data_IF_651889907989
#
_entry.id   IF_651889907989
#
_cell.length_a   1.000
_cell.length_b   1.000
_cell.length_c   1.000
_cell.angle_alpha   90.00
_cell.angle_beta   90.00
_cell.angle_gamma   90.00
#
_symmetry.space_group_name_H-M   'P 1'
#
loop_
_entity.id
_entity.type
_entity.pdbx_description
1 polymer ?
#
# COMPACT_ATOMS: atom_id res chain seq x y z
N UNK A 1 14.25 5.67 37.32
CA UNK A 1 13.87 4.72 36.83
C UNK A 1 13.53 5.09 35.38
N UNK A 2 14.16 4.41 34.67
CA UNK A 2 14.37 4.52 33.48
C UNK A 2 13.64 3.41 32.83
N UNK A 3 12.39 3.71 31.93
CA UNK A 3 11.46 3.13 31.44
C UNK A 3 12.46 2.29 29.83
N UNK A 4 12.73 1.22 30.05
CA UNK A 4 13.09 0.70 28.46
C UNK A 4 12.39 0.72 27.51
N UNK A 5 12.32 1.25 26.38
CA UNK A 5 11.42 0.93 25.24
C UNK A 5 11.28 -0.50 24.70
N UNK A 6 10.09 -1.67 25.59
CA UNK A 6 9.57 -2.62 25.01
C UNK A 6 9.87 -2.77 23.40
N UNK A 7 10.95 -3.70 23.34
CA UNK A 7 10.77 -4.55 21.85
C UNK A 7 9.74 -4.64 21.61
N UNK A 8 8.98 -4.28 20.19
CA UNK A 8 7.99 -5.08 19.58
C UNK A 8 8.08 -6.84 19.40
N UNK A 9 7.39 -7.51 19.83
CA UNK A 9 7.48 -8.66 19.77
C UNK A 9 7.82 -8.84 18.20
N UNK A 10 8.49 -10.15 18.29
CA UNK A 10 8.76 -10.21 16.98
C UNK A 10 7.27 -10.98 16.11
N UNK A 11 6.44 -10.67 14.89
CA UNK A 11 5.44 -10.89 14.20
C UNK A 11 5.99 -12.21 13.82
N UNK A 12 5.06 -13.53 14.13
CA UNK A 12 5.63 -14.78 13.44
C UNK A 12 5.14 -14.77 12.14
N UNK A 13 5.68 -15.25 11.86
CA UNK A 13 5.52 -15.57 10.16
C UNK A 13 4.47 -16.51 9.92
N UNK A 14 3.20 -16.02 9.25
CA UNK A 14 2.13 -16.86 8.64
C UNK A 14 2.79 -18.20 7.97
N UNK A 15 2.57 -19.55 8.44
CA UNK A 15 2.35 -20.90 7.84
C UNK A 15 1.74 -20.80 6.85
N UNK A 16 2.06 -21.54 5.98
CA UNK A 16 1.59 -21.48 4.64
C UNK A 16 0.14 -22.60 4.68
N UNK A 17 -0.34 -23.76 5.47
CA UNK A 17 -0.76 -24.30 5.87
C UNK A 17 -2.20 -23.84 6.70
N UNK A 18 -1.93 -22.92 7.31
CA UNK A 18 -3.28 -21.81 7.33
C UNK A 18 -3.90 -20.87 6.44
N UNK A 19 -3.22 -21.01 5.44
CA UNK A 19 -3.95 -20.39 4.09
C UNK A 19 -5.12 -21.05 3.41
N UNK A 20 -6.15 -20.45 2.79
CA UNK A 20 -6.89 -21.13 1.86
C UNK A 20 -7.11 -20.20 0.80
N UNK A 21 -7.23 -20.56 -0.42
CA UNK A 21 -7.75 -19.50 -1.77
C UNK A 21 -8.93 -19.28 -1.67
N UNK A 22 -9.40 -17.44 -1.21
CA UNK A 22 -10.38 -16.98 -1.16
C UNK A 22 -10.03 -16.30 0.58
N UNK A 23 -9.46 -16.48 0.96
CA UNK A 23 -9.15 -15.90 2.37
C UNK A 23 -9.28 -14.19 2.39
N UNK A 24 -9.33 -13.57 3.09
CA UNK A 24 -9.67 -11.99 2.65
C UNK A 24 -8.55 -11.99 4.00
N UNK A 25 -7.96 -10.49 3.63
CA UNK A 25 -7.03 -10.28 4.08
C UNK A 25 -7.53 -9.12 5.09
N UNK A 26 -7.56 -8.59 6.67
CA UNK A 26 -7.53 -7.11 7.32
C UNK A 26 -7.52 -6.26 6.85
N UNK A 27 -8.84 -5.28 6.25
CA UNK A 27 -8.76 -4.34 5.13
C UNK A 27 -8.28 -3.00 6.36
N UNK A 28 -7.64 -2.46 5.20
CA UNK A 28 -7.08 -1.09 6.00
C UNK A 28 -7.26 0.50 5.71
N UNK A 29 -7.28 1.16 5.78
CA UNK A 29 -7.61 2.39 5.47
C UNK A 29 -6.07 3.81 5.57
N UNK A 30 -5.48 4.21 4.67
CA UNK A 30 -3.69 4.89 4.41
C UNK A 30 -4.57 6.35 4.69
N UNK A 31 -4.45 6.78 5.84
CA UNK A 31 -4.63 8.36 5.22
C UNK A 31 -3.81 8.97 4.88
N UNK A 32 -3.87 10.30 3.57
CA UNK A 32 -2.69 10.73 2.90
C UNK A 32 -2.93 12.40 2.75
N UNK A 33 -2.27 13.24 4.00
CA UNK A 33 -2.34 14.88 3.60
C UNK A 33 -1.17 15.57 3.40
N UNK A 34 -1.27 16.58 2.79
CA UNK A 34 -0.23 17.28 2.09
C UNK A 34 1.19 17.22 2.86
N UNK A 35 1.20 16.95 4.03
CA UNK A 35 2.88 16.93 4.99
C UNK A 35 3.17 15.59 4.44
N UNK A 36 2.22 14.34 4.28
CA UNK A 36 2.61 13.26 4.14
C UNK A 36 3.18 13.11 2.09
N UNK A 37 2.56 14.04 1.57
CA UNK A 37 2.97 14.07 0.26
C UNK A 37 4.46 15.11 0.29
N UNK A 38 4.61 15.88 0.93
CA UNK A 38 5.89 16.48 1.01
C UNK A 38 7.14 15.52 1.97
N UNK A 39 6.64 15.22 2.78
CA UNK A 39 7.29 14.06 3.53
C UNK A 39 7.97 12.61 2.13
N UNK A 40 7.18 12.05 1.66
CA UNK A 40 7.83 11.33 0.84
C UNK A 40 8.41 11.87 -0.59
N UNK A 41 8.08 12.83 -0.78
CA UNK A 41 8.95 13.55 -2.30
C UNK A 41 10.64 14.07 -1.85
N UNK A 42 10.53 14.25 -0.03
CA UNK A 42 11.73 14.28 0.42
C UNK A 42 12.62 13.00 0.48
N UNK A 43 11.92 11.88 0.91
CA UNK A 43 12.28 10.34 0.97
C UNK A 43 12.61 9.99 -0.09
N UNK A 44 11.94 9.73 -1.26
CA UNK A 44 11.91 9.34 -2.77
C UNK A 44 12.64 9.99 -3.71
N UNK A 45 12.77 11.07 -3.63
CA UNK A 45 13.36 11.99 -4.38
C UNK A 45 12.68 12.61 -5.82
N UNK A 46 11.32 12.21 -5.62
CA UNK A 46 10.46 12.41 -6.59
C UNK A 46 10.02 13.50 -6.08
N UNK A 47 10.57 14.77 -6.82
CA UNK A 47 10.30 16.10 -6.34
C UNK A 47 8.95 16.75 -7.81
N UNK A 48 8.20 15.81 -8.19
CA UNK A 48 7.68 16.33 -9.59
C UNK A 48 6.52 17.16 -8.80
N UNK A 49 6.66 18.23 -9.15
CA UNK A 49 5.93 19.45 -9.06
C UNK A 49 3.72 19.47 -8.58
N UNK A 50 3.38 18.42 -9.15
CA UNK A 50 2.41 18.04 -9.26
C UNK A 50 1.96 17.17 -7.84
N UNK A 51 2.99 17.07 -7.39
CA UNK A 51 2.24 16.62 -5.80
C UNK A 51 2.74 17.06 -4.60
N UNK A 52 3.18 18.43 -5.00
CA UNK A 52 3.08 19.45 -3.72
C UNK A 52 2.99 21.12 -4.15
N UNK A 53 2.70 21.62 -4.95
CA UNK A 53 2.67 22.83 -5.60
C UNK A 53 1.16 22.51 -6.62
N UNK A 54 -0.26 23.31 -5.82
CA UNK A 54 -1.32 23.08 -6.31
C UNK A 54 -1.34 24.03 -7.33
N UNK A 55 -0.83 25.06 -7.69
CA UNK A 55 -0.97 25.50 -8.07
C UNK A 55 -0.51 25.30 -9.87
N UNK A 56 0.67 24.36 -9.62
CA UNK A 56 1.11 24.06 -10.79
C UNK A 56 0.14 22.68 -11.66
N UNK A 57 -0.02 22.08 -10.31
CA UNK A 57 -1.14 20.99 -10.26
C UNK A 57 -2.45 20.92 -11.29
N UNK A 58 -2.81 22.59 -10.64
CA UNK A 58 -4.09 22.93 -11.71
C UNK A 58 -3.95 23.52 -13.36
N UNK A 59 -2.65 23.92 -13.04
CA UNK A 59 -2.57 24.60 -14.51
C UNK A 59 -1.60 23.24 -15.37
N UNK A 60 -1.19 22.09 -14.76
CA UNK A 60 -1.57 20.71 -15.90
C UNK A 60 -2.77 19.84 -16.16
N UNK A 61 -3.72 20.80 -15.33
CA UNK A 61 -5.00 20.05 -15.41
C UNK A 61 -5.34 18.87 -14.65
N UNK A 62 -5.14 18.82 -13.37
CA UNK A 62 -5.31 18.11 -12.41
C UNK A 62 -6.31 18.91 -11.58
N UNK A 63 -7.20 18.59 -10.68
CA UNK A 63 -8.03 18.92 -9.93
C UNK A 63 -7.27 19.91 -8.47
N UNK A 64 -6.11 18.98 -8.34
CA UNK A 64 -5.54 19.52 -6.86
C UNK A 64 -4.43 18.65 -7.23
N UNK A 65 -3.17 18.98 -5.97
CA UNK A 65 -1.79 18.37 -5.96
C UNK A 65 -2.98 16.28 -5.87
N UNK A 66 -1.60 15.44 -6.02
CA UNK A 66 -2.07 13.94 -5.73
C UNK A 66 -1.42 13.50 -5.52
N UNK A 67 -1.48 12.32 -4.80
CA UNK A 67 -0.12 11.15 -4.08
C UNK A 67 0.50 10.61 -5.29
N UNK A 68 1.98 10.48 -4.87
CA UNK A 68 2.90 9.52 -5.55
C UNK A 68 2.20 8.48 -5.64
N UNK A 69 2.29 7.97 -7.56
CA UNK A 69 1.94 6.36 -7.89
C UNK A 69 2.63 5.20 -6.63
N UNK A 70 3.70 5.35 -6.64
CA UNK A 70 5.00 4.66 -5.79
C UNK A 70 4.37 4.73 -4.49
N UNK A 71 3.91 5.66 -4.07
CA UNK A 71 3.15 6.00 -2.32
C UNK A 71 2.50 5.38 -2.08
N UNK A 72 1.21 5.00 -2.85
CA UNK A 72 0.14 4.46 -3.33
C UNK A 72 0.01 2.73 -3.30
N UNK A 73 1.11 2.50 -4.62
CA UNK A 73 1.67 0.84 -4.08
C UNK A 73 2.39 0.14 -3.18
N UNK A 74 3.08 0.90 -2.46
CA UNK A 74 3.88 1.00 -1.09
C UNK A 74 3.04 1.08 0.00
N UNK A 75 1.60 1.88 -0.06
CA UNK A 75 1.15 1.58 1.01
C UNK A 75 0.04 0.52 1.09
N UNK A 76 -0.30 0.19 -0.52
CA UNK A 76 -1.12 -1.29 -0.46
C UNK A 76 -0.80 -2.50 -0.11
N UNK A 77 0.94 -2.76 -0.03
CA UNK A 77 1.53 -4.01 -0.31
C UNK A 77 1.98 -4.12 1.43
N UNK A 78 2.02 -2.79 2.20
CA UNK A 78 2.15 -3.17 3.32
C UNK A 78 0.93 -3.95 3.99
N UNK A 79 -0.29 -4.28 3.40
CA UNK A 79 -1.31 -4.89 4.17
C UNK A 79 -0.72 -6.07 3.78
N UNK A 80 0.08 -6.60 3.35
CA UNK A 80 0.01 -7.89 2.57
C UNK A 80 1.55 -8.44 3.76
N UNK A 81 2.46 -7.48 3.52
CA UNK A 81 3.89 -7.55 4.71
C UNK A 81 3.85 -7.97 6.12
N UNK A 82 2.22 -7.03 6.76
CA UNK A 82 1.84 -7.13 8.03
C UNK A 82 1.24 -8.73 8.49
N UNK A 83 0.84 -9.01 7.06
CA UNK A 83 -0.66 -10.36 7.28
C UNK A 83 0.18 -11.63 6.73
N UNK A 84 1.66 -11.30 6.23
CA UNK A 84 2.75 -12.62 6.15
C UNK A 84 3.61 -12.40 7.50
N UNK A 85 3.61 -11.58 8.29
CA UNK A 85 4.69 -11.70 9.49
C UNK A 85 5.81 -10.95 9.03
N UNK A 86 6.38 -10.63 7.77
CA UNK A 86 7.57 -10.51 7.49
C UNK A 86 7.86 -10.48 6.59
N UNK A 87 8.34 -8.71 6.09
CA UNK A 87 8.33 -8.33 4.72
C UNK A 87 9.13 -9.35 3.58
N UNK A 88 10.37 -9.89 4.23
CA UNK A 88 10.84 -10.71 3.31
C UNK A 88 10.31 -11.57 2.29
N UNK A 89 9.33 -11.66 2.83
CA UNK A 89 8.76 -12.67 2.20
C UNK A 89 7.89 -12.78 1.57
N UNK A 90 7.69 -11.30 0.75
CA UNK A 90 7.31 -10.51 -0.32
C UNK A 90 8.06 -11.05 -1.58
N UNK A 91 8.16 -11.75 -2.89
CA UNK A 91 9.25 -12.25 -3.33
C UNK A 91 9.02 -11.18 -4.71
N UNK A 92 7.81 -11.00 -5.47
CA UNK A 92 7.05 -10.46 -6.17
C UNK A 92 5.78 -9.50 -6.04
N UNK A 93 5.98 -8.38 -6.73
CA UNK A 93 4.54 -7.20 -6.44
C UNK A 93 5.01 -6.60 -7.82
N UNK A 94 3.44 -6.26 -8.28
CA UNK A 94 3.04 -5.60 -9.01
C UNK A 94 1.86 -5.09 -9.38
N UNK A 95 1.74 -3.33 -9.91
CA UNK A 95 1.00 -2.85 -10.22
C UNK A 95 0.16 -2.37 -11.68
N UNK A 96 -0.67 -2.50 -12.02
CA UNK A 96 -1.53 -1.10 -12.77
C UNK A 96 -1.74 0.08 -11.98
N UNK A 97 -1.62 1.28 -12.19
CA UNK A 97 -2.21 2.64 -12.08
C UNK A 97 -2.59 2.77 -12.67
N UNK A 98 -4.10 3.16 -12.25
CA UNK A 98 -5.04 3.53 -12.79
C UNK A 98 -6.18 4.72 -12.91
N UNK A 99 -5.96 5.34 -11.56
CA UNK A 99 -6.27 7.00 -11.41
C UNK A 99 -5.63 7.48 -10.44
N UNK A 100 -5.94 8.86 -10.42
CA UNK A 100 -4.74 9.08 -9.50
C UNK A 100 -5.73 9.38 -8.02
N UNK A 101 -4.76 9.68 -6.79
CA UNK A 101 -4.99 9.81 -5.58
C UNK A 101 -5.18 11.08 -5.45
N UNK A 102 -6.01 11.98 -5.68
CA UNK A 102 -6.54 13.46 -5.23
C UNK A 102 -6.17 14.01 -3.91
N UNK A 103 -5.57 14.56 -3.18
CA UNK A 103 -5.06 14.86 -1.83
C UNK A 103 -5.69 16.51 -1.55
N UNK A 104 -6.99 16.97 -1.29
CA UNK A 104 -7.32 18.11 -1.22
C UNK A 104 -6.50 18.65 -0.09
N UNK A 105 -6.68 19.75 0.07
CA UNK A 105 -5.87 20.45 1.27
C UNK A 105 -6.35 20.54 2.62
N UNK A 106 -7.49 20.77 3.16
CA UNK A 106 -8.12 20.61 4.23
C UNK A 106 -8.50 19.12 4.33
N UNK A 107 -8.67 18.51 3.61
CA UNK A 107 -9.92 16.93 3.78
C UNK A 107 -8.00 15.58 3.64
N UNK A 108 -7.37 16.40 3.01
CA UNK A 108 -6.76 14.88 2.46
C UNK A 108 -7.23 14.09 1.77
N UNK A 109 -6.93 12.80 1.74
CA UNK A 109 -7.40 11.72 0.96
C UNK A 109 -6.92 10.16 2.28
N UNK A 110 -8.55 9.48 1.63
CA UNK A 110 -8.47 8.00 2.17
C UNK A 110 -8.22 6.95 1.05
N UNK A 111 -7.06 6.33 1.29
CA UNK A 111 -6.38 5.07 0.29
C UNK A 111 -6.99 3.95 0.92
N UNK A 112 -8.51 3.47 0.61
CA UNK A 112 -8.67 2.16 1.21
C UNK A 112 -8.44 0.93 0.65
N UNK A 113 -7.71 -0.35 1.16
CA UNK A 113 -6.91 -1.24 0.82
C UNK A 113 -7.48 -2.76 1.78
N UNK A 114 -7.61 -3.67 0.72
CA UNK A 114 -8.29 -4.77 1.05
C UNK A 114 -7.75 -5.88 0.00
N UNK A 115 -7.56 -7.59 0.49
CA UNK A 115 -6.94 -8.13 -0.11
C UNK A 115 -7.26 -9.35 -0.11
N UNK A 116 -7.22 -10.04 -0.78
CA UNK A 116 -7.86 -11.91 -1.37
C UNK A 116 -6.81 -12.68 -1.59
N UNK A 117 -6.55 -13.52 -0.92
CA UNK A 117 -5.78 -15.03 -1.34
C UNK A 117 -6.39 -15.59 -2.62
N UNK A 118 -5.89 -15.42 -3.75
CA UNK A 118 -6.30 -15.81 -5.03
C UNK A 118 -5.17 -17.07 -5.63
N UNK A 119 -4.40 -17.53 -5.52
CA UNK A 119 -4.05 -18.60 -5.79
C UNK A 119 -2.95 -19.23 -4.33
N UNK A 120 -2.54 -20.54 -4.14
CA UNK A 120 -1.48 -20.92 -3.83
C UNK A 120 -1.14 -22.24 -4.43
N UNK A 121 0.41 -22.06 -4.25
CA UNK A 121 1.18 -23.59 -4.74
C UNK A 121 1.76 -24.08 -3.67
N UNK A 122 1.81 -24.95 -3.27
CA UNK A 122 1.50 -26.53 -2.19
C UNK A 122 3.26 -26.96 -2.09
N UNK A 123 3.44 -26.21 -3.08
CA UNK A 123 5.08 -27.40 -3.36
C UNK A 123 6.12 -26.25 -3.77
N UNK A 124 5.96 -24.88 -4.04
CA UNK A 124 6.99 -24.03 -4.02
C UNK A 124 6.40 -23.00 -2.60
N UNK A 125 5.76 -23.49 -1.61
CA UNK A 125 4.95 -22.82 -0.46
C UNK A 125 4.42 -21.06 -0.66
N UNK A 126 4.25 -20.83 -2.10
CA UNK A 126 3.77 -20.24 -2.32
C UNK A 126 2.25 -19.66 -2.79
N UNK A 127 1.80 -17.92 -2.24
CA UNK A 127 0.71 -17.41 -1.99
C UNK A 127 0.95 -16.66 -2.74
N UNK A 128 -0.51 -16.36 -3.70
CA UNK A 128 -0.45 -15.08 -4.58
C UNK A 128 -1.99 -14.39 -4.15
N UNK A 129 -1.60 -12.92 -3.77
CA UNK A 129 -2.41 -12.00 -3.03
C UNK A 129 -2.74 -11.25 -4.09
N UNK A 130 -4.02 -10.85 -4.63
CA UNK A 130 -4.94 -9.84 -5.10
C UNK A 130 -5.27 -9.16 -4.19
N UNK A 131 -4.49 -7.42 -4.41
CA UNK A 131 -4.72 -5.54 -3.45
C UNK A 131 -6.12 -5.29 -4.34
N UNK A 132 -6.85 -4.63 -3.81
CA UNK A 132 -7.82 -3.79 -3.87
C UNK A 132 -7.49 -2.68 -3.34
N UNK A 133 -6.78 -1.36 -4.27
CA UNK A 133 -7.22 -0.34 -3.46
C UNK A 133 -7.68 0.79 -4.14
N UNK A 134 -8.85 1.61 -3.30
CA UNK A 134 -9.77 2.62 -3.76
C UNK A 134 -10.08 3.95 -2.62
N UNK A 135 -10.23 4.98 -3.65
CA UNK A 135 -9.85 6.47 -3.04
C UNK A 135 -10.97 7.61 -3.67
N UNK A 136 -11.74 7.57 -2.58
CA UNK A 136 -13.13 8.56 -3.00
C UNK A 136 -14.32 7.18 -4.38
N UNK A 137 -14.12 6.29 -3.10
CA UNK A 137 -14.99 5.01 -4.31
C UNK A 137 -14.87 4.63 -5.36
N UNK A 138 -12.91 5.14 -6.01
CA UNK A 138 -12.71 5.11 -7.40
C UNK A 138 -11.62 3.92 -7.09
N UNK A 139 -11.29 3.24 -8.02
CA UNK A 139 -10.00 2.08 -8.53
C UNK A 139 -9.12 2.80 -8.37
N UNK A 140 -7.41 2.82 -7.45
CA UNK A 140 -6.41 3.81 -7.86
C UNK A 140 -5.59 2.94 -8.00
N UNK A 141 -5.48 1.28 -7.97
CA UNK A 141 -4.82 0.78 -8.71
C UNK A 141 -5.35 -0.63 -9.13
N UNK A 142 -4.89 -0.98 -10.49
CA UNK A 142 -4.85 -2.22 -11.23
C UNK A 142 -4.64 -3.28 -11.25
N UNK A 143 -4.21 -4.81 -11.18
CA UNK A 143 -3.77 -6.28 -11.33
C UNK A 143 -2.79 -5.40 -9.94
N UNK A 144 -3.38 -5.11 -9.40
CA UNK A 144 -2.21 -5.18 -7.59
C UNK A 144 -2.35 -6.80 -6.88
N UNK A 145 -0.86 -7.37 -7.71
CA UNK A 145 -0.33 -8.79 -7.20
C UNK A 145 0.85 -9.10 -6.50
N UNK A 146 0.68 -9.53 -5.30
CA UNK A 146 2.13 -9.69 -4.54
C UNK A 146 1.95 -11.29 -4.26
N UNK A 147 3.29 -11.82 -4.82
CA UNK A 147 3.37 -13.13 -4.67
C UNK A 147 4.47 -13.05 -2.91
N UNK A 148 4.04 -13.94 -1.85
CA UNK A 148 4.38 -14.23 -0.93
C UNK A 148 4.88 -16.01 -1.05
N UNK A 149 6.05 -16.04 -0.48
CA UNK A 149 6.48 -17.42 0.13
C UNK A 149 6.19 -17.35 1.84
N UNK A 150 5.62 -18.37 2.24
CA UNK A 150 5.12 -18.75 3.65
C UNK A 150 6.41 -20.20 4.17
N UNK A 151 6.11 -20.30 5.25
CA UNK A 151 6.49 -21.12 5.99
C UNK A 151 6.11 -22.45 6.02
#
# INVERSE_FOLDING_TARGET
>A
MSAQPSTPAATEVRAFDSVSVGDALPARTVHVDRARLVQYAGASLDRNRIHWDERFAKEVGLPDVIAHGMFTMGSAVTLVTDWAGDAGRVVEYGVRFTKPVVVPYEAGADIEVSGVVKAADPEAKRVTVELTATAGGEKVLGRALAVVVLD
#
